data_IF_505653128807
#
_entry.id   IF_505653128807
#
_cell.length_a   1.000
_cell.length_b   1.000
_cell.length_c   1.000
_cell.angle_alpha   90.00
_cell.angle_beta   90.00
_cell.angle_gamma   90.00
#
_symmetry.space_group_name_H-M   'P 1'
#
loop_
_entity.id
_entity.type
_entity.pdbx_description
1 polymer ?
#
# COMPACT_ATOMS: atom_id res chain seq x y z
N UNK A 1 15.29 4.96 6.69
CA UNK A 1 13.85 5.01 7.52
C UNK A 1 14.21 3.92 8.72
N UNK A 2 14.42 2.64 8.88
CA UNK A 2 14.62 1.46 9.52
C UNK A 2 15.30 1.81 10.63
N UNK A 3 16.91 2.34 10.62
CA UNK A 3 18.00 2.85 11.24
C UNK A 3 17.02 3.97 11.92
N UNK A 4 16.30 5.15 11.48
CA UNK A 4 15.58 6.46 11.72
C UNK A 4 15.01 5.75 13.34
N UNK A 5 14.21 4.63 12.89
CA UNK A 5 12.84 4.11 13.82
C UNK A 5 13.61 3.58 15.10
N UNK A 6 14.58 2.80 14.62
CA UNK A 6 15.56 2.04 15.64
C UNK A 6 16.27 3.28 16.04
N UNK A 7 16.94 3.79 16.09
CA UNK A 7 17.96 4.98 17.06
C UNK A 7 16.77 6.02 17.83
N UNK A 8 15.50 6.51 17.36
CA UNK A 8 14.73 7.12 18.16
C UNK A 8 13.74 6.03 19.36
N UNK A 9 14.10 4.19 19.63
CA UNK A 9 13.44 4.08 20.32
C UNK A 9 11.74 3.41 19.57
N UNK A 10 11.02 3.60 18.56
CA UNK A 10 10.03 3.22 18.08
C UNK A 10 10.34 1.82 17.70
N UNK A 11 9.06 1.00 18.45
CA UNK A 11 9.00 -0.42 18.35
C UNK A 11 8.19 -0.64 16.67
N UNK A 12 8.63 -0.10 15.89
CA UNK A 12 7.90 -0.23 14.46
C UNK A 12 9.49 -0.61 13.20
N UNK A 13 8.32 -0.36 11.72
CA UNK A 13 9.69 -0.92 11.20
C UNK A 13 9.13 -0.34 9.76
N UNK A 14 10.10 0.33 8.54
CA UNK A 14 9.17 0.26 7.24
C UNK A 14 8.50 -0.92 6.66
N UNK A 15 8.79 -2.03 6.76
CA UNK A 15 8.17 -3.34 6.43
C UNK A 15 6.56 -3.74 6.84
N UNK A 16 7.00 -3.46 8.59
CA UNK A 16 5.29 -3.23 9.07
C UNK A 16 4.55 -2.43 8.64
N UNK A 17 5.09 -1.41 8.55
CA UNK A 17 3.50 -0.41 8.06
C UNK A 17 3.25 -0.85 6.89
N UNK A 18 4.07 -1.72 5.66
CA UNK A 18 3.57 -2.12 4.29
C UNK A 18 2.96 -3.36 4.80
N UNK A 19 2.95 -4.35 5.60
CA UNK A 19 2.31 -5.23 5.91
C UNK A 19 0.77 -4.87 6.75
N UNK A 20 0.60 -4.29 7.31
CA UNK A 20 -0.18 -3.31 8.02
C UNK A 20 -1.31 -2.91 6.65
N UNK A 21 -0.53 -2.15 5.83
CA UNK A 21 -1.68 -1.26 4.47
C UNK A 21 -2.34 -2.57 4.01
N UNK A 22 -0.95 -3.65 3.72
CA UNK A 22 -1.26 -4.97 2.59
C UNK A 22 -2.84 -5.76 3.39
N UNK A 23 -3.05 -5.67 4.63
CA UNK A 23 -3.53 -6.54 5.43
C UNK A 23 -4.64 -6.01 5.44
N UNK A 24 -4.84 -4.49 5.69
CA UNK A 24 -5.82 -3.79 6.01
C UNK A 24 -6.77 -3.79 3.96
N UNK A 25 -5.84 -3.72 3.32
CA UNK A 25 -6.69 -3.40 1.92
C UNK A 25 -7.28 -4.36 1.79
N UNK A 26 -6.84 -5.90 1.73
CA UNK A 26 -7.40 -7.36 1.80
C UNK A 26 -8.63 -7.59 2.63
N UNK A 27 -8.48 -6.94 3.97
CA UNK A 27 -9.60 -7.52 4.80
C UNK A 27 -10.96 -6.58 5.06
N UNK A 28 -10.60 -5.22 4.56
CA UNK A 28 -11.43 -4.32 4.98
C UNK A 28 -11.85 -3.77 3.84
N UNK A 29 -11.06 -3.89 2.64
CA UNK A 29 -11.99 -3.13 1.48
C UNK A 29 -11.86 -3.80 -0.34
N UNK A 30 -12.73 -3.43 -0.95
CA UNK A 30 -13.08 -4.19 -2.19
C UNK A 30 -11.89 -3.90 -2.90
N UNK A 31 -10.58 -3.38 -2.49
CA UNK A 31 -9.50 -3.26 -3.53
C UNK A 31 -8.83 -4.38 -4.40
N UNK A 32 -8.68 -4.21 -5.40
CA UNK A 32 -8.22 -5.19 -6.81
C UNK A 32 -6.66 -5.55 -6.08
N UNK A 33 -6.32 -6.72 -6.44
CA UNK A 33 -5.18 -7.02 -5.93
C UNK A 33 -4.00 -6.06 -6.59
N UNK A 34 -3.92 -6.03 -8.01
CA UNK A 34 -3.06 -5.51 -8.79
C UNK A 34 -3.01 -3.95 -8.17
N UNK A 35 -4.29 -2.74 -7.62
CA UNK A 35 -4.15 -1.80 -7.23
C UNK A 35 -3.80 -1.86 -5.78
N UNK A 36 -4.14 -2.78 -5.32
CA UNK A 36 -3.18 -2.90 -3.83
C UNK A 36 -1.70 -3.28 -3.73
N UNK A 37 -1.18 -4.23 -4.21
CA UNK A 37 0.29 -4.27 -4.47
C UNK A 37 1.31 -3.15 -5.62
N UNK A 38 0.53 -2.34 -6.41
CA UNK A 38 0.37 -0.75 -6.73
C UNK A 38 0.87 0.16 -5.85
N UNK A 39 0.19 0.08 -4.87
CA UNK A 39 0.09 1.15 -4.03
C UNK A 39 1.27 1.03 -2.97
N UNK A 40 1.63 -0.44 -2.54
CA UNK A 40 2.74 -0.72 -2.09
C UNK A 40 4.23 -1.12 -3.26
N UNK A 41 4.04 -0.29 -4.23
CA UNK A 41 4.74 -0.36 -5.17
C UNK A 41 6.15 -1.36 -5.68
N UNK A 42 4.81 -2.99 -5.60
CA UNK A 42 5.52 -3.67 -5.96
C UNK A 42 5.05 -4.05 -7.47
N UNK A 43 6.11 -4.90 -8.28
CA UNK A 43 5.64 -5.66 -9.83
C UNK A 43 4.93 -6.45 -9.78
N UNK A 44 3.86 -6.19 -10.09
CA UNK A 44 2.59 -7.23 -10.36
C UNK A 44 2.76 -7.61 -11.69
N UNK A 45 1.95 -8.83 -11.94
CA UNK A 45 2.31 -9.79 -13.31
C UNK A 45 3.78 -9.88 -14.05
N UNK A 46 3.18 -11.14 -14.98
CA UNK A 46 4.47 -11.36 -15.89
C UNK A 46 5.21 -10.26 -16.81
N UNK A 47 6.08 -10.53 -17.54
CA UNK A 47 6.82 -9.65 -18.41
C UNK A 47 5.80 -9.61 -19.62
N UNK A 48 4.67 -10.29 -20.01
CA UNK A 48 3.72 -10.02 -21.16
C UNK A 48 3.05 -8.99 -20.65
N UNK A 49 2.09 -9.42 -19.45
CA UNK A 49 1.39 -8.98 -18.92
C UNK A 49 1.53 -7.01 -18.33
N UNK A 50 3.01 -7.29 -17.76
CA UNK A 50 3.77 -5.80 -17.56
C UNK A 50 3.97 -5.12 -18.81
N UNK A 51 4.26 -5.24 -20.10
CA UNK A 51 4.43 -4.80 -21.39
C UNK A 51 2.88 -4.01 -21.78
N UNK A 52 1.98 -4.88 -21.75
CA UNK A 52 0.61 -4.07 -22.22
C UNK A 52 -0.39 -3.38 -21.25
N UNK A 53 0.62 -3.58 -19.47
CA UNK A 53 -0.27 -2.59 -18.50
C UNK A 53 0.39 -1.49 -18.68
N UNK A 54 -0.12 0.03 -19.18
CA UNK A 54 0.53 1.12 -19.36
C UNK A 54 0.17 1.55 -18.00
N UNK A 55 -0.99 1.11 -17.52
CA UNK A 55 -1.53 1.96 -16.08
C UNK A 55 -0.99 1.88 -14.81
N UNK A 56 -0.82 2.69 -13.89
CA UNK A 56 -0.17 2.91 -12.42
C UNK A 56 -1.52 3.09 -11.12
N UNK A 57 -2.60 2.60 -12.26
CA UNK A 57 -4.01 2.94 -11.55
C UNK A 57 -4.22 4.00 -10.51
N UNK A 58 -3.55 5.01 -10.91
CA UNK A 58 -3.34 6.62 -10.15
C UNK A 58 -4.69 6.59 -8.85
N UNK A 59 -5.77 7.20 -10.22
CA UNK A 59 -7.35 7.36 -9.62
C UNK A 59 -7.84 6.12 -8.67
N UNK A 60 -7.62 4.90 -8.52
CA UNK A 60 -8.16 3.85 -7.87
C UNK A 60 -7.20 3.74 -6.65
N UNK A 61 -5.85 4.10 -6.79
CA UNK A 61 -5.38 3.68 -5.92
C UNK A 61 -5.60 4.76 -4.82
N UNK A 62 -5.56 6.37 -5.50
CA UNK A 62 -6.27 8.17 -4.21
C UNK A 62 -7.35 7.15 -3.34
N UNK A 63 -8.31 6.74 -3.88
CA UNK A 63 -9.43 6.34 -3.28
C UNK A 63 -9.19 5.44 -2.03
N UNK A 64 -8.25 4.06 -2.60
CA UNK A 64 -7.81 3.57 -0.98
C UNK A 64 -6.59 4.30 -0.33
N UNK A 65 -5.57 5.25 -0.96
CA UNK A 65 -4.95 5.90 -0.15
C UNK A 65 -5.53 6.92 0.83
N UNK A 66 -6.87 7.56 0.57
CA UNK A 66 -7.54 8.26 0.84
C UNK A 66 -8.43 7.81 2.12
N UNK A 67 -9.20 6.55 1.79
CA UNK A 67 -9.54 5.47 2.93
C UNK A 67 -8.66 5.14 4.14
N UNK A 68 -7.03 5.26 3.64
CA UNK A 68 -6.39 4.56 4.89
C UNK A 68 -5.89 5.55 5.81
N UNK A 69 -5.75 6.99 4.73
CA UNK A 69 -5.69 8.04 6.00
C UNK A 69 -6.42 8.44 6.51
N UNK A 70 -7.23 8.17 6.44
CA UNK A 70 -9.15 8.38 7.48
C UNK A 70 -8.94 7.74 8.24
N UNK A 71 -8.43 6.20 8.33
CA UNK A 71 -8.43 5.14 9.17
C UNK A 71 -7.58 5.23 9.97
N UNK A 72 -6.48 5.47 9.68
CA UNK A 72 -5.04 5.56 10.59
C UNK A 72 -5.31 7.36 11.33
N UNK A 73 -5.78 7.82 10.97
CA UNK A 73 -5.93 9.59 11.41
C UNK A 73 -6.85 9.99 12.54
N UNK A 74 -8.03 8.72 12.20
CA UNK A 74 -9.32 8.89 12.84
C UNK A 74 -9.96 9.82 12.70
N UNK A 75 -9.85 10.30 11.11
CA UNK A 75 -10.75 11.26 10.59
C UNK A 75 -11.65 10.42 9.71
N UNK A 76 -12.75 10.42 10.54
CA UNK A 76 -14.00 9.75 9.74
C UNK A 76 -14.97 10.69 9.15
#
# INVERSE_FOLDING_TARGET
>A
MSQYMQKTGLNACPHGFRSSLRNWLAETTDAPYEVAETILSHTVGGKVERAYRRTDYLEQRRVYMDKWAAYVTDQA
#
